data_IF_814248920394
#
_entry.id   IF_814248920394
#
_cell.length_a   1.000
_cell.length_b   1.000
_cell.length_c   1.000
_cell.angle_alpha   90.00
_cell.angle_beta   90.00
_cell.angle_gamma   90.00
#
_symmetry.space_group_name_H-M   'P 1'
#
loop_
_entity.id
_entity.type
_entity.pdbx_description
1 polymer ?
#
# COMPACT_ATOMS: atom_id res chain seq x y z
N UNK A 1 -38.03 -52.01 -33.85
CA UNK A 1 -39.70 -50.95 -34.11
C UNK A 1 -39.68 -50.24 -32.12
N UNK A 2 -39.15 -49.70 -31.51
CA UNK A 2 -39.22 -49.33 -29.89
C UNK A 2 -40.22 -48.00 -30.10
N UNK A 3 -41.46 -48.79 -29.22
CA UNK A 3 -42.73 -48.14 -29.23
C UNK A 3 -42.21 -47.16 -27.73
N UNK A 4 -42.84 -45.62 -28.55
CA UNK A 4 -41.80 -44.58 -27.45
C UNK A 4 -43.26 -44.22 -26.88
N UNK A 5 -42.96 -44.57 -25.58
CA UNK A 5 -43.98 -43.85 -24.26
C UNK A 5 -44.05 -42.31 -24.58
N UNK A 6 -45.21 -41.65 -24.49
CA UNK A 6 -45.25 -40.37 -24.69
C UNK A 6 -45.21 -39.75 -23.30
N UNK A 7 -45.13 -40.45 -22.31
CA UNK A 7 -45.15 -40.25 -21.38
C UNK A 7 -43.72 -39.84 -20.72
N UNK A 8 -43.24 -40.86 -20.94
CA UNK A 8 -41.42 -40.53 -21.24
C UNK A 8 -40.89 -39.56 -21.55
N UNK A 9 -40.94 -38.85 -23.07
CA UNK A 9 -40.83 -37.94 -23.39
C UNK A 9 -41.00 -36.60 -22.53
N UNK A 10 -42.57 -36.90 -21.82
CA UNK A 10 -43.19 -35.72 -21.26
C UNK A 10 -42.45 -35.53 -19.67
N UNK A 11 -41.88 -36.24 -19.20
CA UNK A 11 -40.98 -36.32 -18.21
C UNK A 11 -39.66 -35.98 -18.44
N UNK A 12 -38.83 -36.16 -19.85
CA UNK A 12 -37.89 -36.01 -19.74
C UNK A 12 -37.66 -33.81 -20.45
N UNK A 13 -38.95 -33.27 -20.98
CA UNK A 13 -39.32 -32.22 -21.11
C UNK A 13 -39.09 -31.35 -20.02
N UNK A 14 -40.37 -32.25 -18.89
CA UNK A 14 -40.29 -31.83 -17.81
C UNK A 14 -39.23 -31.30 -16.64
N UNK A 15 -38.39 -32.13 -17.08
CA UNK A 15 -37.01 -32.18 -16.19
C UNK A 15 -36.03 -31.24 -17.11
N UNK A 16 -35.86 -31.39 -17.97
CA UNK A 16 -35.18 -30.39 -18.80
C UNK A 16 -35.79 -28.72 -18.64
N UNK A 17 -37.13 -28.47 -18.38
CA UNK A 17 -37.35 -27.25 -18.04
C UNK A 17 -36.93 -26.86 -16.37
N UNK A 18 -37.60 -28.05 -15.30
CA UNK A 18 -37.18 -27.37 -13.98
C UNK A 18 -35.66 -27.19 -13.73
N UNK A 19 -34.63 -28.01 -14.64
CA UNK A 19 -33.11 -27.56 -14.53
C UNK A 19 -32.58 -26.60 -15.21
N UNK A 20 -33.07 -26.22 -16.46
CA UNK A 20 -33.15 -24.91 -17.15
C UNK A 20 -33.24 -23.74 -16.02
N UNK A 21 -34.41 -23.94 -15.40
CA UNK A 21 -35.40 -22.65 -14.10
C UNK A 21 -34.25 -22.33 -13.46
N UNK A 22 -33.65 -23.67 -12.49
CA UNK A 22 -32.78 -23.79 -11.38
C UNK A 22 -31.19 -23.47 -11.86
N UNK A 23 -30.74 -23.36 -13.06
CA UNK A 23 -29.49 -22.83 -13.38
C UNK A 23 -29.71 -21.72 -13.78
N UNK A 24 -31.01 -21.37 -14.32
CA UNK A 24 -31.04 -19.91 -14.69
C UNK A 24 -31.13 -18.75 -13.09
N UNK A 25 -31.89 -19.54 -12.58
CA UNK A 25 -32.07 -18.78 -10.96
C UNK A 25 -30.85 -18.52 -10.22
N UNK A 26 -29.62 -19.74 -10.48
CA UNK A 26 -28.43 -19.66 -10.04
C UNK A 26 -27.46 -18.88 -10.76
N UNK A 27 -28.16 -18.13 -11.65
CA UNK A 27 -26.91 -17.39 -12.64
C UNK A 27 -27.50 -16.16 -12.27
N UNK A 28 -28.70 -15.77 -12.17
CA UNK A 28 -29.44 -14.54 -11.48
C UNK A 28 -29.30 -14.18 -10.40
N UNK A 29 -29.13 -15.19 -9.29
CA UNK A 29 -28.48 -15.40 -8.18
C UNK A 29 -26.84 -15.39 -7.74
N UNK A 30 -26.15 -15.60 -7.99
CA UNK A 30 -24.63 -15.62 -8.53
C UNK A 30 -24.11 -14.25 -9.31
N UNK A 31 -25.07 -13.69 -10.14
CA UNK A 31 -24.75 -12.49 -10.72
C UNK A 31 -25.14 -11.27 -9.92
N UNK A 32 -25.85 -11.55 -8.45
CA UNK A 32 -26.15 -10.81 -7.52
C UNK A 32 -25.48 -11.06 -6.33
N UNK A 33 -24.45 -12.01 -6.23
CA UNK A 33 -23.22 -10.79 -5.30
C UNK A 33 -22.99 -9.84 -5.22
N UNK A 34 -23.50 -9.37 -4.09
CA UNK A 34 -23.80 -7.34 -3.96
C UNK A 34 -22.18 -6.83 -3.36
N UNK A 35 -21.76 -6.57 -4.67
CA UNK A 35 -19.61 -5.91 -4.53
C UNK A 35 -20.28 -4.84 -3.94
N UNK A 36 -21.40 -4.07 -3.05
CA UNK A 36 -21.56 -3.69 -2.38
C UNK A 36 -20.60 -3.64 -0.65
N UNK A 37 -19.46 -3.08 0.10
CA UNK A 37 -18.59 -3.12 0.86
C UNK A 37 -19.90 -3.14 1.65
N UNK A 38 -19.85 -3.95 2.46
CA UNK A 38 -21.00 -4.51 3.32
C UNK A 38 -20.84 -3.06 4.93
N UNK A 39 -21.92 -2.29 5.43
CA UNK A 39 -22.01 -1.37 6.05
C UNK A 39 -21.29 -1.41 6.96
N UNK A 40 -21.01 -2.30 7.41
CA UNK A 40 -20.14 -3.07 8.79
C UNK A 40 -18.81 -2.63 8.41
N UNK A 41 -18.65 -2.95 7.52
CA UNK A 41 -16.86 -2.56 7.18
C UNK A 41 -16.71 -1.01 6.86
N UNK A 42 -17.80 -0.09 6.55
CA UNK A 42 -17.78 1.14 6.45
C UNK A 42 -17.43 1.65 7.64
N UNK A 43 -18.62 1.14 8.57
CA UNK A 43 -18.62 1.44 10.00
C UNK A 43 -17.24 1.02 10.74
N UNK A 44 -16.80 0.12 10.50
CA UNK A 44 -15.54 -0.27 11.10
C UNK A 44 -14.37 0.45 10.40
N UNK A 45 -13.79 0.83 9.14
CA UNK A 45 -13.06 1.68 9.06
C UNK A 45 -13.40 3.31 9.26
N UNK A 46 -14.91 3.68 9.66
CA UNK A 46 -14.90 4.96 10.14
C UNK A 46 -14.53 5.08 11.46
N UNK A 47 -14.52 3.73 11.95
CA UNK A 47 -14.12 3.98 14.01
C UNK A 47 -12.18 4.27 13.60
N UNK A 48 -11.87 3.18 12.99
CA UNK A 48 -10.60 3.10 13.22
C UNK A 48 -10.23 4.16 12.37
N UNK A 49 -10.10 4.90 11.68
CA UNK A 49 -10.05 6.48 10.75
C UNK A 49 -10.04 7.20 12.09
N UNK A 50 -11.07 7.31 12.96
CA UNK A 50 -11.76 8.54 14.34
C UNK A 50 -10.31 7.98 15.70
N UNK A 51 -9.89 6.47 15.41
CA UNK A 51 -9.01 6.24 16.18
C UNK A 51 -7.84 7.00 15.71
N UNK A 52 -7.32 6.77 14.55
CA UNK A 52 -5.93 6.74 14.01
C UNK A 52 -5.86 8.63 14.04
N UNK A 53 -6.88 9.60 13.64
CA UNK A 53 -7.13 10.94 13.74
C UNK A 53 -6.84 11.40 15.56
N UNK A 54 -7.77 10.84 16.52
CA UNK A 54 -7.17 10.70 17.77
C UNK A 54 -5.58 10.96 18.25
N UNK A 55 -4.99 9.71 18.01
CA UNK A 55 -3.83 9.30 18.00
C UNK A 55 -3.19 10.49 17.38
N UNK A 56 -2.76 10.63 16.24
CA UNK A 56 -2.32 11.51 15.28
C UNK A 56 -2.63 12.83 16.27
N UNK A 57 -3.48 13.44 17.02
CA UNK A 57 -4.19 14.50 17.60
C UNK A 57 -3.41 14.42 18.65
N UNK A 58 -3.56 13.42 19.76
CA UNK A 58 -2.14 13.33 20.78
C UNK A 58 -0.82 13.34 20.41
N UNK A 59 -0.70 12.80 18.96
CA UNK A 59 0.98 12.81 19.02
C UNK A 59 1.43 14.46 18.58
N UNK A 60 0.46 14.83 17.93
CA UNK A 60 0.72 16.67 17.36
C UNK A 60 0.58 17.17 18.54
N UNK A 61 -0.15 17.05 19.45
CA UNK A 61 0.14 17.99 20.86
C UNK A 61 1.42 17.52 21.55
N UNK A 62 1.42 15.96 21.63
CA UNK A 62 3.23 15.52 22.30
C UNK A 62 4.09 16.25 21.75
N UNK A 63 4.30 16.50 20.44
CA UNK A 63 5.39 17.21 19.14
C UNK A 63 5.37 18.50 19.51
N UNK A 64 4.14 19.29 19.99
CA UNK A 64 3.83 20.84 20.09
C UNK A 64 4.60 21.16 21.79
N UNK A 65 4.39 20.21 22.58
CA UNK A 65 4.62 20.33 23.86
C UNK A 65 6.35 20.30 24.03
N UNK A 66 6.83 19.44 23.38
CA UNK A 66 7.86 19.00 23.26
C UNK A 66 9.22 20.23 22.71
N UNK A 67 8.29 20.49 21.54
CA UNK A 67 9.00 21.73 20.67
C UNK A 67 8.92 23.44 21.24
N UNK A 68 7.39 22.98 22.59
CA UNK A 68 7.72 24.00 23.16
C UNK A 68 8.83 24.09 24.95
N UNK A 69 9.07 22.73 25.22
CA UNK A 69 9.85 22.85 26.41
C UNK A 69 10.98 23.25 25.74
N UNK A 70 12.14 22.85 24.13
CA UNK A 70 12.79 23.10 23.67
C UNK A 70 13.12 24.79 23.40
N UNK A 71 12.24 25.60 23.17
CA UNK A 71 12.18 26.93 22.75
C UNK A 71 12.69 27.97 24.48
N UNK A 72 12.03 27.00 25.25
CA UNK A 72 12.48 27.71 26.89
C UNK A 72 13.90 26.95 27.21
N UNK A 73 14.62 25.70 26.63
CA UNK A 73 15.37 25.79 27.21
C UNK A 73 16.59 26.60 26.01
N UNK A 74 16.62 26.93 25.29
CA UNK A 74 17.59 28.20 24.30
C UNK A 74 18.30 29.02 24.81
N UNK A 75 17.78 29.39 26.60
CA UNK A 75 17.84 30.42 27.73
C UNK A 75 17.99 29.88 28.80
N UNK A 76 18.52 28.10 28.80
CA UNK A 76 18.16 27.82 29.78
C UNK A 76 19.00 26.61 30.06
N UNK A 77 19.95 25.53 30.60
CA UNK A 77 20.79 24.50 30.73
C UNK A 77 20.60 23.86 29.63
N UNK A 78 22.13 23.29 29.37
CA UNK A 78 22.29 22.71 27.93
C UNK A 78 21.68 21.57 28.28
N UNK A 79 21.06 20.82 28.78
CA UNK A 79 20.58 19.57 29.27
C UNK A 79 18.91 19.94 28.24
N UNK A 80 18.48 20.91 28.58
CA UNK A 80 17.43 21.02 27.96
C UNK A 80 17.43 21.96 26.22
N UNK A 81 18.32 21.85 25.80
CA UNK A 81 19.19 22.51 24.64
C UNK A 81 19.55 20.72 23.54
N UNK A 82 19.69 19.88 24.59
CA UNK A 82 19.73 18.80 24.45
C UNK A 82 18.69 17.83 23.93
N UNK A 83 17.70 18.15 24.74
CA UNK A 83 16.22 17.56 24.74
C UNK A 83 15.54 18.20 23.32
N UNK A 84 16.08 19.86 23.00
CA UNK A 84 15.47 20.27 21.72
C UNK A 84 15.79 19.59 20.48
N UNK A 85 17.49 19.46 20.65
CA UNK A 85 17.83 18.63 19.39
C UNK A 85 17.41 17.28 18.90
N UNK A 86 17.39 16.51 20.03
CA UNK A 86 16.64 15.24 20.13
C UNK A 86 15.60 14.89 19.26
N UNK A 87 14.17 15.74 19.88
CA UNK A 87 13.08 16.15 19.25
C UNK A 87 13.08 16.16 17.62
N UNK A 88 13.58 17.47 17.59
CA UNK A 88 14.41 17.66 16.07
C UNK A 88 14.89 16.36 15.53
N UNK A 89 15.55 15.66 15.61
CA UNK A 89 15.86 14.60 14.80
C UNK A 89 14.60 13.85 14.72
N UNK A 90 13.62 13.38 15.82
CA UNK A 90 12.64 12.58 15.89
C UNK A 90 12.02 13.07 14.88
N UNK A 91 11.58 14.20 14.37
CA UNK A 91 10.28 14.87 13.72
C UNK A 91 10.97 14.69 12.86
N UNK A 92 11.94 14.82 12.05
CA UNK A 92 12.65 14.74 10.98
C UNK A 92 12.45 13.64 10.25
N UNK A 93 12.64 12.28 11.24
CA UNK A 93 13.33 11.19 11.01
C UNK A 93 11.58 10.80 10.59
N UNK A 94 10.48 10.78 11.35
CA UNK A 94 9.18 10.84 11.18
C UNK A 94 8.61 11.57 9.59
N UNK A 95 8.82 12.69 9.82
CA UNK A 95 8.89 13.65 8.22
C UNK A 95 9.60 13.20 7.20
N UNK A 96 9.72 12.00 7.48
CA UNK A 96 11.55 11.26 6.36
C UNK A 96 12.30 12.17 5.60
N UNK A 97 12.99 13.45 6.37
CA UNK A 97 13.71 14.34 5.83
C UNK A 97 15.27 14.09 6.41
N UNK A 98 15.39 12.62 6.88
CA UNK A 98 16.93 12.24 6.97
C UNK A 98 16.93 10.86 6.47
N UNK A 99 18.02 10.55 6.14
CA UNK A 99 18.37 9.19 5.74
C UNK A 99 18.25 8.25 6.78
N UNK A 100 17.52 7.15 6.96
CA UNK A 100 17.74 5.69 7.63
C UNK A 100 18.27 4.67 7.37
N UNK A 101 18.69 3.87 7.93
CA UNK A 101 18.97 2.60 7.87
C UNK A 101 18.83 1.67 8.84
N UNK A 102 18.95 0.25 8.47
CA UNK A 102 18.35 -0.58 9.31
C UNK A 102 18.05 -1.75 8.42
N UNK A 103 17.70 -3.02 9.37
CA UNK A 103 17.48 -4.67 8.68
C UNK A 103 16.07 -4.46 8.22
N UNK A 104 15.63 -4.82 7.10
CA UNK A 104 14.19 -5.04 6.02
C UNK A 104 14.05 -6.33 5.02
N UNK A 105 13.91 -5.87 3.98
CA UNK A 105 13.38 -6.26 2.50
C UNK A 105 14.21 -5.22 1.50
N UNK A 106 14.31 -5.89 0.43
CA UNK A 106 14.23 -5.13 -0.87
C UNK A 106 13.22 -6.25 -1.95
N UNK A 107 12.58 -5.70 -2.34
CA UNK A 107 11.15 -6.39 -3.66
C UNK A 107 12.10 -5.48 -4.81
N UNK A 108 12.53 -6.27 -5.70
CA UNK A 108 12.64 -6.16 -6.95
C UNK A 108 11.08 -6.21 -7.75
N UNK A 109 10.79 -5.73 -8.96
CA UNK A 109 9.44 -5.98 -9.48
C UNK A 109 9.50 -5.73 -10.55
N UNK A 110 9.55 -6.54 -11.72
CA UNK A 110 9.82 -6.60 -12.93
C UNK A 110 8.56 -7.17 -14.33
N UNK A 111 8.61 -6.44 -14.98
CA UNK A 111 7.45 -7.44 -16.21
C UNK A 111 8.51 -8.74 -16.92
N UNK A 112 7.27 -9.58 -16.92
CA UNK A 112 7.72 -10.76 -17.21
C UNK A 112 8.07 -10.97 -19.08
N UNK A 113 9.20 -10.86 -19.04
CA UNK A 113 9.43 -10.60 -20.72
C UNK A 113 8.72 -12.27 -21.43
N UNK A 114 7.41 -12.07 -21.64
CA UNK A 114 6.49 -13.05 -22.56
C UNK A 114 7.58 -12.50 -24.10
N UNK A 115 7.76 -13.26 -25.15
CA UNK A 115 8.58 -12.96 -26.00
C UNK A 115 8.12 -11.72 -27.18
N UNK A 116 8.84 -11.42 -27.89
CA UNK A 116 8.55 -10.58 -29.39
C UNK A 116 6.93 -10.61 -29.82
N UNK A 117 5.95 -10.42 -29.55
CA UNK A 117 4.71 -10.49 -29.62
C UNK A 117 4.05 -8.64 -29.64
N UNK A 118 4.15 -7.90 -30.83
CA UNK A 118 4.27 -6.36 -30.76
C UNK A 118 2.95 -6.23 -30.63
N UNK A 119 1.97 -7.12 -30.03
CA UNK A 119 0.62 -6.65 -30.38
C UNK A 119 0.14 -7.14 -28.87
N UNK A 120 0.29 -5.90 -27.77
CA UNK A 120 -0.64 -5.79 -26.85
C UNK A 120 0.20 -6.23 -25.36
N UNK A 121 1.11 -5.16 -24.80
CA UNK A 121 1.59 -5.76 -23.48
C UNK A 121 0.86 -5.67 -22.57
N UNK A 122 -0.57 -6.25 -22.67
CA UNK A 122 -1.25 -6.07 -21.22
C UNK A 122 -0.69 -6.57 -19.81
N UNK A 123 0.83 -6.68 -19.85
CA UNK A 123 1.56 -7.08 -18.48
C UNK A 123 2.37 -6.49 -18.07
N UNK A 124 2.22 -5.27 -18.08
CA UNK A 124 2.88 -4.01 -17.97
C UNK A 124 2.66 -3.61 -16.49
N UNK A 125 3.53 -3.29 -15.32
CA UNK A 125 3.77 -2.63 -14.28
C UNK A 125 3.25 -1.70 -14.38
N UNK A 126 1.79 -1.91 -13.09
CA UNK A 126 1.30 -0.27 -13.29
C UNK A 126 1.62 0.23 -12.07
N UNK A 127 1.19 1.94 -12.30
CA UNK A 127 1.27 2.34 -10.27
C UNK A 127 0.47 1.90 -9.24
N UNK A 128 -0.72 1.13 -9.73
CA UNK A 128 -1.33 0.71 -8.86
C UNK A 128 -0.55 -0.80 -8.14
N UNK A 129 0.34 -1.45 -8.78
CA UNK A 129 0.85 -2.59 -8.37
C UNK A 129 2.33 -1.79 -7.60
N UNK A 130 2.76 -1.18 -7.64
CA UNK A 130 3.54 -0.46 -6.65
C UNK A 130 2.96 0.04 -5.25
N UNK A 131 1.70 0.55 -5.75
CA UNK A 131 1.32 0.95 -4.49
C UNK A 131 0.59 0.25 -3.70
N UNK A 132 0.08 -1.07 -4.33
CA UNK A 132 -0.17 -2.14 -3.49
C UNK A 132 1.30 -2.73 -2.17
N UNK A 133 2.30 -2.72 -3.06
CA UNK A 133 3.07 -2.90 -2.59
C UNK A 133 3.72 -2.25 -1.07
N UNK A 134 3.85 -1.01 -1.62
CA UNK A 134 3.85 0.02 -0.45
C UNK A 134 3.19 -0.13 0.56
N UNK A 135 1.77 -0.11 -0.06
CA UNK A 135 0.63 -0.35 1.52
C UNK A 135 1.04 -1.85 2.22
N UNK A 136 0.83 -2.67 1.71
CA UNK A 136 1.73 -4.33 2.03
C UNK A 136 2.97 -3.98 3.20
N UNK A 137 3.43 -3.39 3.05
CA UNK A 137 4.48 -3.08 3.27
C UNK A 137 4.91 -2.25 4.42
N UNK A 138 3.84 -0.96 4.49
CA UNK A 138 3.66 0.06 5.59
C UNK A 138 2.24 -0.81 6.60
N UNK A 139 1.71 -1.64 6.36
CA UNK A 139 0.73 -3.12 6.93
C UNK A 139 1.43 -3.46 8.17
N UNK A 140 2.34 -3.91 6.98
CA UNK A 140 3.73 -4.83 8.16
C UNK A 140 4.73 -4.87 8.64
N UNK A 141 4.70 -2.91 9.17
CA UNK A 141 5.17 -2.49 10.38
C UNK A 141 7.08 -1.50 8.89
N UNK A 142 6.73 -1.53 8.07
CA UNK A 142 7.55 -0.79 7.36
C UNK A 142 8.25 0.72 7.77
N UNK A 143 9.36 1.66 8.18
CA UNK A 143 9.35 2.50 9.01
C UNK A 143 9.86 3.44 8.37
N UNK A 144 10.35 3.16 7.29
CA UNK A 144 11.11 3.82 6.10
C UNK A 144 11.20 2.77 4.49
N UNK A 145 10.44 3.55 3.86
CA UNK A 145 10.11 3.17 2.52
C UNK A 145 10.68 3.99 1.30
N UNK A 146 11.28 3.30 0.10
CA UNK A 146 11.63 3.90 -1.01
C UNK A 146 11.40 3.13 -2.11
N UNK A 147 11.12 4.08 -3.50
CA UNK A 147 11.36 2.95 -4.21
C UNK A 147 12.56 3.88 -5.41
N UNK A 148 13.30 3.08 -6.09
CA UNK A 148 14.49 2.75 -6.94
C UNK A 148 15.08 4.30 -5.79
N UNK A 149 15.14 4.54 -4.43
CA UNK A 149 15.98 5.38 -4.37
C UNK A 149 15.15 6.86 -3.63
N UNK A 150 13.65 6.55 -4.53
CA UNK A 150 13.00 7.88 -4.38
C UNK A 150 12.36 7.99 -2.90
N UNK A 151 12.44 8.41 -1.66
CA UNK A 151 12.24 8.21 -0.44
C UNK A 151 10.86 8.64 -0.40
N UNK A 152 9.61 7.73 0.11
CA UNK A 152 8.06 7.97 -0.01
C UNK A 152 7.98 8.29 1.54
N UNK A 153 7.33 9.64 1.25
CA UNK A 153 6.30 10.20 2.81
C UNK A 153 5.23 9.88 2.54
N UNK A 154 4.35 10.78 3.59
CA UNK A 154 2.89 10.67 3.49
C UNK A 154 2.33 11.47 2.28
N UNK A 155 3.12 12.45 1.71
CA UNK A 155 2.41 13.57 0.49
C UNK A 155 3.10 13.12 -0.69
N UNK A 156 4.03 11.69 -0.46
CA UNK A 156 4.50 11.05 -2.14
C UNK A 156 3.26 11.00 -2.83
N UNK A 157 4.04 10.85 -4.27
CA UNK A 157 3.18 10.57 -5.69
C UNK A 157 3.85 9.03 -6.14
N UNK A 158 2.42 7.98 -6.62
CA UNK A 158 3.12 7.35 -7.55
C UNK A 158 2.23 7.17 -8.34
N UNK A 159 2.44 7.64 -9.50
CA UNK A 159 1.44 7.71 -10.78
C UNK A 159 2.09 7.45 -12.18
N UNK A 160 1.17 6.75 -13.12
CA UNK A 160 1.68 6.12 -14.32
C UNK A 160 1.45 7.81 -15.31
N UNK A 161 2.58 7.62 -16.11
CA UNK A 161 2.50 8.96 -16.78
C UNK A 161 3.35 8.40 -17.75
N UNK A 162 2.22 8.11 -19.10
CA UNK A 162 2.43 7.85 -20.15
C UNK A 162 2.86 6.18 -20.12
N UNK A 163 4.51 6.05 -20.47
CA UNK A 163 4.76 4.59 -20.61
C UNK A 163 6.09 4.50 -19.33
N UNK A 164 5.58 5.48 -18.40
CA UNK A 164 6.77 5.31 -17.13
C UNK A 164 5.84 5.78 -16.29
N UNK A 165 6.19 5.10 -14.33
CA UNK A 165 6.15 5.26 -13.44
C UNK A 165 6.54 6.77 -12.87
N UNK A 166 5.79 7.69 -12.59
CA UNK A 166 6.39 8.93 -11.56
C UNK A 166 6.50 8.33 -10.31
N UNK A 167 7.50 8.62 -9.56
CA UNK A 167 7.17 8.57 -8.25
C UNK A 167 8.16 10.22 -7.33
N UNK A 168 7.38 10.56 -6.67
CA UNK A 168 8.06 12.08 -6.66
C UNK A 168 8.07 12.88 -7.51
N UNK A 169 7.81 12.95 -8.78
CA UNK A 169 7.73 13.43 -9.98
C UNK A 169 9.39 13.24 -10.58
N UNK A 170 9.35 12.04 -10.21
CA UNK A 170 10.74 11.06 -11.27
C UNK A 170 10.43 10.01 -11.85
N UNK A 171 10.81 10.38 -12.92
CA UNK A 171 10.00 9.44 -13.81
C UNK A 171 11.07 8.10 -13.72
N UNK A 172 10.43 6.66 -13.41
CA UNK A 172 11.26 5.58 -12.94
C UNK A 172 10.88 4.44 -14.62
N UNK A 173 11.34 3.31 -14.25
CA UNK A 173 11.47 2.97 -15.37
C UNK A 173 11.73 1.37 -14.76
N UNK A 174 11.41 -0.21 -15.20
CA UNK A 174 11.31 -1.49 -14.80
C UNK A 174 12.85 -1.63 -14.62
N UNK A 175 13.87 -2.62 -14.21
CA UNK A 175 12.57 -2.93 -12.73
C UNK A 175 13.07 -1.62 -11.83
N UNK A 176 11.50 -2.55 -10.71
CA UNK A 176 11.56 -1.46 -10.04
C UNK A 176 11.91 -1.91 -8.35
N UNK A 177 12.78 -1.40 -7.63
CA UNK A 177 13.39 -1.94 -6.84
C UNK A 177 12.46 -0.84 -4.96
N UNK A 178 11.90 -1.91 -4.36
CA UNK A 178 11.26 -1.08 -2.95
C UNK A 178 12.04 -1.32 -2.16
N UNK A 179 12.42 -0.45 -1.47
CA UNK A 179 13.35 -0.41 -0.24
C UNK A 179 12.49 -0.52 1.31
N UNK A 180 12.33 -1.18 1.84
CA UNK A 180 11.44 -1.20 3.23
C UNK A 180 12.54 -1.42 4.59
N UNK A 181 12.65 -0.50 5.33
CA UNK A 181 13.34 -0.79 6.52
C UNK A 181 12.36 -1.17 7.90
N UNK A 182 12.37 -1.90 8.21
CA UNK A 182 11.29 -2.58 9.72
C UNK A 182 11.72 -4.57 9.95
N UNK A 183 11.01 -4.33 10.64
CA UNK A 183 10.89 -6.28 10.87
C UNK A 183 10.90 -7.06 9.96
N UNK A 184 12.17 -7.35 9.12
CA UNK A 184 12.44 -8.70 7.90
C UNK A 184 10.89 -9.49 7.71
N UNK A 185 11.22 -10.09 8.70
CA UNK A 185 10.47 -11.39 8.93
C UNK A 185 8.44 -11.00 8.52
N UNK A 186 8.56 -10.15 9.26
CA UNK A 186 7.16 -9.64 9.00
C UNK A 186 6.79 -9.09 8.12
N UNK A 187 7.67 -8.19 7.19
CA UNK A 187 7.57 -7.70 5.39
C UNK A 187 7.82 -8.93 4.62
N UNK A 188 8.64 -9.40 4.69
CA UNK A 188 8.88 -10.41 3.91
C UNK A 188 7.66 -11.37 3.91
N UNK A 189 7.10 -11.86 5.04
CA UNK A 189 5.63 -12.70 5.21
C UNK A 189 4.38 -12.42 4.85
N UNK A 190 4.46 -10.87 4.65
CA UNK A 190 3.11 -10.40 4.14
C UNK A 190 2.84 -10.46 2.96
N UNK A 191 4.00 -10.17 2.32
CA UNK A 191 4.46 -9.91 0.77
C UNK A 191 4.06 -11.54 0.08
N UNK A 192 4.77 -12.40 1.00
CA UNK A 192 4.82 -13.92 0.76
C UNK A 192 3.60 -14.81 0.82
N UNK A 193 2.50 -13.83 1.59
CA UNK A 193 1.09 -14.90 1.93
C UNK A 193 0.65 -15.77 0.67
N UNK A 194 0.40 -16.77 0.70
CA UNK A 194 0.04 -18.13 -0.19
C UNK A 194 -1.27 -17.52 -0.74
N UNK A 195 -1.35 -17.14 -2.05
CA UNK A 195 -2.50 -16.49 -2.91
C UNK A 195 -2.79 -15.24 -2.50
N UNK A 196 -1.64 -14.68 -2.02
CA UNK A 196 -1.86 -12.76 -1.88
C UNK A 196 -1.32 -12.35 -2.92
N UNK A 197 -0.60 -11.08 -2.64
CA UNK A 197 0.28 -9.88 -3.55
C UNK A 197 0.64 -10.39 -4.18
N UNK A 198 2.45 -11.01 -4.07
CA UNK A 198 3.23 -11.88 -4.75
C UNK A 198 2.74 -12.34 -5.73
N UNK A 199 2.07 -13.61 -5.50
CA UNK A 199 1.53 -14.55 -6.01
C UNK A 199 0.21 -14.36 -7.31
N UNK A 200 -0.54 -13.24 -6.88
CA UNK A 200 -1.33 -12.37 -7.62
C UNK A 200 -0.64 -11.74 -8.74
N UNK A 201 0.34 -10.76 -8.07
CA UNK A 201 0.91 -9.82 -9.37
C UNK A 201 2.12 -11.04 -10.63
N UNK A 202 2.20 -12.16 -9.79
CA UNK A 202 3.19 -13.49 -10.66
C UNK A 202 2.16 -14.02 -11.87
N UNK A 203 1.21 -14.09 -11.63
CA UNK A 203 0.12 -14.48 -12.32
C UNK A 203 -0.63 -13.49 -13.38
N UNK A 204 -0.41 -12.45 -13.36
CA UNK A 204 -0.42 -11.05 -14.30
C UNK A 204 0.80 -10.58 -14.32
N UNK A 205 1.76 -11.77 -14.14
CA UNK A 205 2.83 -11.27 -15.42
C UNK A 205 3.60 -10.59 -14.86
N UNK A 206 4.08 -9.88 -13.84
CA UNK A 206 4.79 -9.32 -12.65
C UNK A 206 6.02 -10.53 -12.25
N UNK A 207 6.74 -10.39 -12.69
CA UNK A 207 8.17 -10.88 -11.55
C UNK A 207 8.28 -10.00 -10.53
N UNK A 208 8.42 -11.02 -8.98
CA UNK A 208 8.74 -10.22 -7.60
C UNK A 208 9.49 -11.10 -7.36
N UNK A 209 10.51 -10.53 -6.62
CA UNK A 209 11.60 -11.31 -5.89
C UNK A 209 11.37 -10.33 -4.86
N UNK A 210 11.87 -10.92 -3.30
CA UNK A 210 11.86 -10.48 -1.58
C UNK A 210 12.77 -10.91 -1.10
N UNK A 211 14.04 -9.96 -0.71
CA UNK A 211 15.05 -10.18 -0.26
C UNK A 211 14.86 -9.33 1.14
N UNK A 212 15.26 -10.75 1.83
CA UNK A 212 15.64 -9.55 3.19
C UNK A 212 17.47 -9.31 3.17
N UNK A 213 17.95 -8.16 3.97
CA UNK A 213 18.80 -7.50 4.47
C UNK A 213 18.94 -7.08 5.51
N UNK A 214 19.85 -7.23 6.46
CA UNK A 214 19.93 -6.97 7.24
C UNK A 214 20.68 -5.08 7.62
N UNK A 215 21.10 -4.94 6.29
CA UNK A 215 21.54 -3.49 6.05
C UNK A 215 20.57 -2.84 4.93
N UNK A 216 19.33 -2.15 4.74
CA UNK A 216 19.10 -1.33 3.70
C UNK A 216 19.49 0.08 4.45
N UNK A 217 19.34 1.04 2.76
CA UNK A 217 19.62 2.50 3.54
C UNK A 217 18.39 3.13 2.49
N UNK A 218 17.70 3.84 3.50
CA UNK A 218 16.74 5.00 2.39
C UNK A 218 16.64 6.17 3.03
N UNK A 219 17.38 6.95 1.45
CA UNK A 219 17.42 8.16 1.55
C UNK A 219 16.37 9.30 2.23
N UNK A 220 16.85 10.57 2.78
CA UNK A 220 16.20 11.29 2.70
C UNK A 220 15.13 11.97 1.67
N UNK A 221 14.02 12.11 1.93
CA UNK A 221 13.52 13.03 1.25
C UNK A 221 14.04 14.26 0.33
N UNK A 222 14.03 14.43 -1.00
CA UNK A 222 14.83 15.05 -1.28
C UNK A 222 14.50 16.68 -1.74
N UNK A 223 12.65 16.55 -1.66
CA UNK A 223 12.00 17.61 -2.44
C UNK A 223 11.47 18.42 -1.38
N UNK A 224 10.91 19.89 -1.79
CA UNK A 224 10.51 20.39 -0.19
C UNK A 224 8.95 20.30 -0.02
N UNK A 225 8.76 20.54 0.80
CA UNK A 225 7.43 20.08 1.45
C UNK A 225 6.78 21.75 1.56
N UNK A 226 6.16 22.35 -0.13
CA UNK A 226 5.25 23.34 0.11
C UNK A 226 4.19 23.65 0.22
N UNK A 227 3.58 23.92 1.38
CA UNK A 227 2.27 24.48 1.91
C UNK A 227 2.16 25.51 1.54
N UNK A 228 0.82 26.27 0.80
CA UNK A 228 0.71 27.20 0.17
C UNK A 228 -0.18 28.33 1.32
N UNK A 229 -1.10 27.37 2.33
CA UNK A 229 -2.42 27.63 3.06
C UNK A 229 -2.02 27.60 4.57
N UNK A 230 -1.64 26.48 4.50
CA UNK A 230 -1.07 25.74 5.95
C UNK A 230 -0.09 25.92 6.48
N UNK A 231 -0.54 26.55 7.76
CA UNK A 231 0.08 27.20 8.78
C UNK A 231 0.54 26.51 10.42
N UNK A 232 1.56 26.57 11.02
CA UNK A 232 1.39 26.06 12.42
C UNK A 232 0.72 26.75 13.07
N UNK A 233 -0.22 25.79 13.88
CA UNK A 233 -0.73 26.66 14.78
C UNK A 233 0.05 26.89 15.77
N UNK A 234 0.18 28.03 16.49
CA UNK A 234 0.98 28.74 17.80
C UNK A 234 0.15 27.77 19.28
N UNK A 235 0.40 26.94 19.73
CA UNK A 235 -0.55 26.58 20.99
C UNK A 235 -0.38 27.84 21.74
N UNK A 236 -1.33 28.53 22.70
CA UNK A 236 -1.17 29.82 23.83
C UNK A 236 -1.13 28.81 25.02
N UNK A 237 -0.05 28.70 25.61
CA UNK A 237 0.27 27.85 26.66
C UNK A 237 -1.26 27.68 27.61
#
# INVERSE_FOLDING_TARGET
MIIMNKTLYLSIAVVSVVLGLMVAFQFRSAGRVDSGVPFDRVQLLTTELRQIEKENDTLATEASDLEAKLSKAEKGSPEAFQAVQDELVKVRQAAGLTSMQGPGVEVTIAPIKKGDSAGDNLFTVRDEDLLRVVNELRAAGAEALSINGQRIISTSEIRLAGAFIDVNLTRLSPPYVVSAIGPAGQLESSLLIQGGLVDTMQEWGIAVTVVKKDKIIVPAYSRSINLEYAKPHKEAR
#
